data_IF_064573674982
#
_entry.id   IF_064573674982
#
_cell.length_a   1.000
_cell.length_b   1.000
_cell.length_c   1.000
_cell.angle_alpha   90.00
_cell.angle_beta   90.00
_cell.angle_gamma   90.00
#
_symmetry.space_group_name_H-M   'P 1'
#
loop_
_entity.id
_entity.type
_entity.pdbx_description
1 polymer ?
#
# COMPACT_ATOMS: atom_id res chain seq x y z
N UNK A 1 23.95 13.36 -3.35
CA UNK A 1 23.90 11.98 -3.28
C UNK A 1 22.71 11.64 -3.99
N UNK A 2 21.67 12.33 -4.12
CA UNK A 2 19.99 11.71 -4.71
C UNK A 2 20.21 11.43 -6.67
N UNK A 3 21.07 11.88 -7.19
CA UNK A 3 21.64 11.97 -8.36
C UNK A 3 21.66 10.66 -8.74
N UNK A 4 21.82 9.21 -8.21
CA UNK A 4 21.75 7.68 -8.88
C UNK A 4 21.28 6.50 -8.29
N UNK A 5 20.08 7.27 -7.61
CA UNK A 5 19.12 6.08 -7.48
C UNK A 5 18.17 5.51 -8.81
N UNK A 6 18.38 4.69 -9.18
CA UNK A 6 17.49 4.02 -10.06
C UNK A 6 16.11 4.15 -9.68
N UNK A 7 15.58 4.64 -10.82
CA UNK A 7 13.93 5.00 -11.36
C UNK A 7 13.31 3.91 -10.73
N UNK A 8 12.15 3.37 -10.53
CA UNK A 8 10.86 2.64 -9.82
C UNK A 8 10.77 1.51 -11.30
N UNK A 9 10.76 2.62 -12.38
CA UNK A 9 10.63 1.38 -13.93
C UNK A 9 12.13 1.11 -13.76
N UNK A 10 12.86 1.19 -13.92
CA UNK A 10 14.46 0.47 -13.72
C UNK A 10 14.68 -0.71 -12.72
N UNK A 11 13.84 -0.82 -11.63
CA UNK A 11 13.57 -1.89 -10.63
C UNK A 11 12.61 -2.84 -11.07
N UNK A 12 12.02 -2.04 -11.60
CA UNK A 12 10.72 -3.40 -12.06
C UNK A 12 10.58 -4.04 -13.41
N UNK A 13 11.42 -3.27 -14.31
CA UNK A 13 11.69 -3.87 -15.57
C UNK A 13 13.19 -4.73 -15.18
N UNK A 14 14.15 -4.82 -14.62
CA UNK A 14 14.81 -5.58 -14.08
C UNK A 14 14.51 -6.53 -13.13
N UNK A 15 13.60 -6.66 -12.64
CA UNK A 15 13.31 -7.42 -11.76
C UNK A 15 13.86 -9.55 -12.01
N UNK A 16 14.15 -9.98 -11.53
CA UNK A 16 14.56 -10.24 -10.05
C UNK A 16 16.28 -9.47 -10.04
N UNK A 17 16.93 -9.13 -10.71
CA UNK A 17 18.16 -8.76 -11.03
C UNK A 17 18.46 -7.65 -10.52
N UNK A 18 17.11 -6.98 -10.14
CA UNK A 18 16.91 -5.21 -9.04
C UNK A 18 16.83 -5.37 -7.56
N UNK A 19 16.84 -6.69 -7.19
CA UNK A 19 16.51 -7.04 -5.58
C UNK A 19 17.70 -6.48 -4.68
N UNK A 20 18.85 -6.08 -5.26
CA UNK A 20 19.59 -5.36 -4.22
C UNK A 20 19.22 -3.65 -4.37
N UNK A 21 18.97 -4.00 -5.45
CA UNK A 21 18.90 -1.50 -5.74
C UNK A 21 17.18 -1.32 -4.89
N UNK A 22 16.20 -2.40 -4.92
CA UNK A 22 15.34 -2.01 -4.53
C UNK A 22 15.11 -1.97 -3.13
N UNK A 23 16.00 -3.14 -2.43
CA UNK A 23 16.69 -2.64 -1.34
C UNK A 23 16.85 -1.63 -0.70
N UNK A 24 17.76 -1.26 -1.25
CA UNK A 24 18.24 0.09 -0.94
C UNK A 24 17.61 1.24 -1.34
N UNK A 25 16.35 1.06 -2.26
CA UNK A 25 15.55 2.19 -2.50
C UNK A 25 14.69 1.99 -1.47
N UNK A 26 14.03 1.00 -0.78
CA UNK A 26 13.10 0.36 0.27
C UNK A 26 13.49 0.98 1.52
N UNK A 27 14.62 0.92 1.75
CA UNK A 27 15.63 1.21 3.11
C UNK A 27 16.10 2.67 2.93
N UNK A 28 15.96 3.29 2.22
CA UNK A 28 16.74 4.70 2.18
C UNK A 28 15.96 5.49 3.23
N UNK A 29 16.26 6.34 3.95
CA UNK A 29 15.75 6.97 4.70
C UNK A 29 15.88 9.13 4.71
N UNK A 30 16.84 9.08 4.02
CA UNK A 30 17.44 10.35 3.88
C UNK A 30 16.05 11.31 4.00
N UNK A 31 15.42 11.11 3.33
CA UNK A 31 14.59 12.69 3.08
C UNK A 31 13.12 11.59 3.43
N UNK A 32 11.96 12.24 3.91
CA UNK A 32 10.59 11.83 3.56
C UNK A 32 9.93 11.55 2.70
N UNK A 33 9.22 10.37 2.36
CA UNK A 33 8.95 9.72 0.94
C UNK A 33 8.30 10.72 0.73
N UNK A 34 8.13 11.13 -0.87
CA UNK A 34 6.68 11.53 -1.83
C UNK A 34 5.84 10.33 -1.58
N UNK A 35 5.08 9.54 -0.95
CA UNK A 35 3.91 9.20 -1.42
C UNK A 35 3.05 9.20 -2.53
N UNK A 36 2.52 10.57 -2.46
CA UNK A 36 1.79 10.48 -3.59
C UNK A 36 2.45 10.54 -5.07
N UNK A 37 3.68 10.58 -4.87
CA UNK A 37 4.29 10.55 -6.08
C UNK A 37 4.65 9.16 -6.60
N UNK A 38 4.83 8.58 -5.35
CA UNK A 38 4.87 6.64 -5.43
C UNK A 38 4.05 6.06 -5.65
N UNK A 39 2.75 6.44 -4.95
CA UNK A 39 1.27 5.93 -5.79
C UNK A 39 0.73 6.33 -6.97
N UNK A 40 1.26 7.40 -7.61
CA UNK A 40 1.50 8.03 -9.62
C UNK A 40 2.23 6.80 -10.28
N UNK A 41 3.26 6.76 -9.78
CA UNK A 41 4.70 5.96 -10.78
C UNK A 41 4.17 4.43 -10.62
N UNK A 42 4.03 3.86 -9.68
CA UNK A 42 3.29 2.43 -8.93
C UNK A 42 1.99 2.27 -10.38
N UNK A 43 0.94 3.55 -10.07
CA UNK A 43 -0.42 3.24 -11.06
C UNK A 43 0.59 3.29 -12.47
N UNK A 44 1.29 3.75 -12.81
CA UNK A 44 1.80 4.48 -14.14
C UNK A 44 2.54 2.82 -15.07
N UNK A 45 3.16 2.39 -13.72
CA UNK A 45 3.88 1.39 -13.96
C UNK A 45 3.26 -0.05 -14.21
N UNK A 46 1.89 -0.12 -13.70
CA UNK A 46 0.90 -1.03 -13.32
C UNK A 46 -0.33 -0.85 -15.00
N UNK A 47 0.02 0.06 -15.69
CA UNK A 47 -0.99 0.49 -16.54
C UNK A 47 -2.03 0.87 -16.61
N UNK A 48 -2.26 1.58 -15.29
CA UNK A 48 -3.78 2.27 -15.08
C UNK A 48 -3.99 3.62 -14.98
N UNK A 49 -4.54 3.87 -16.05
CA UNK A 49 -5.27 5.36 -16.12
C UNK A 49 -5.39 5.64 -14.88
N UNK A 50 -4.82 7.69 -15.00
CA UNK A 50 -5.28 8.43 -13.58
C UNK A 50 -6.26 8.68 -13.94
N UNK A 51 -7.47 8.49 -12.63
CA UNK A 51 -9.13 9.31 -12.76
C UNK A 51 -8.18 10.60 -11.99
N UNK A 52 -8.79 11.23 -12.32
CA UNK A 52 -8.89 12.86 -11.41
C UNK A 52 -9.24 12.67 -9.93
N UNK A 53 -10.29 12.32 -9.71
CA UNK A 53 -10.63 11.60 -8.49
C UNK A 53 -10.17 10.41 -7.63
N UNK A 54 -9.30 9.60 -7.87
CA UNK A 54 -8.01 8.89 -7.46
C UNK A 54 -7.31 9.47 -7.00
N UNK A 55 -6.56 10.40 -7.94
CA UNK A 55 -5.63 11.42 -7.62
C UNK A 55 -5.87 12.10 -6.38
N UNK A 56 -6.88 13.03 -6.52
CA UNK A 56 -7.61 14.10 -5.59
C UNK A 56 -7.63 13.28 -4.28
N UNK A 57 -8.19 11.83 -4.34
CA UNK A 57 -8.27 11.21 -2.74
C UNK A 57 -6.40 10.83 -2.22
N UNK A 58 -5.88 10.14 -3.54
CA UNK A 58 -4.33 9.81 -2.70
C UNK A 58 -3.81 10.83 -2.38
N UNK A 59 -3.70 11.95 -3.23
CA UNK A 59 -3.47 13.45 -2.46
C UNK A 59 -3.85 13.76 -0.92
N UNK A 60 -4.82 13.60 -0.35
CA UNK A 60 -5.31 13.46 1.19
C UNK A 60 -4.64 12.30 1.90
N UNK A 61 -4.98 11.57 1.39
CA UNK A 61 -4.45 9.90 2.44
C UNK A 61 -2.94 9.90 2.36
N UNK A 62 -2.27 10.39 0.97
CA UNK A 62 -0.37 10.49 1.23
C UNK A 62 -0.28 11.36 2.24
N UNK A 63 -1.13 12.78 2.19
CA UNK A 63 -0.80 13.70 3.06
C UNK A 63 -0.86 13.07 4.98
N UNK A 64 -1.90 11.90 5.10
CA UNK A 64 -1.98 11.73 6.48
C UNK A 64 -1.13 10.79 6.82
N UNK A 65 -0.61 10.09 5.69
CA UNK A 65 0.62 8.95 6.04
C UNK A 65 1.69 9.23 6.19
N UNK A 66 2.06 10.16 5.42
CA UNK A 66 3.30 10.89 5.58
C UNK A 66 3.52 12.19 6.59
N UNK A 67 2.28 11.68 7.79
CA UNK A 67 2.60 12.70 9.12
C UNK A 67 3.00 11.21 10.59
N UNK A 68 4.57 11.67 10.26
CA UNK A 68 5.01 10.35 11.57
C UNK A 68 4.52 10.63 12.68
N UNK A 69 3.96 10.19 13.41
CA UNK A 69 3.49 9.55 14.48
C UNK A 69 4.88 9.40 15.61
N UNK A 70 5.18 10.78 16.49
CA UNK A 70 6.03 10.08 17.61
C UNK A 70 6.17 8.59 18.57
N UNK A 71 4.78 8.03 18.24
CA UNK A 71 4.33 6.88 18.89
C UNK A 71 4.32 5.43 18.67
N UNK A 72 4.47 5.96 17.48
CA UNK A 72 4.47 5.26 16.20
C UNK A 72 5.79 5.28 14.98
N UNK A 73 7.07 4.15 15.49
CA UNK A 73 8.20 4.30 14.60
C UNK A 73 8.14 3.21 13.56
N UNK A 74 7.30 2.75 13.42
CA UNK A 74 7.54 1.47 12.96
C UNK A 74 6.55 1.72 11.14
N UNK A 75 5.36 1.88 11.19
CA UNK A 75 4.11 2.26 10.96
C UNK A 75 3.98 3.65 10.25
N UNK A 76 5.48 4.46 9.61
CA UNK A 76 5.76 5.69 9.13
C UNK A 76 5.74 5.58 7.98
N UNK A 77 5.95 6.81 7.24
CA UNK A 77 5.86 7.21 5.50
C UNK A 77 7.13 6.24 4.70
N UNK A 78 8.45 5.74 5.85
CA UNK A 78 9.12 5.23 4.95
C UNK A 78 8.32 3.05 5.11
N UNK A 79 7.73 2.83 6.29
CA UNK A 79 6.96 2.02 5.92
C UNK A 79 5.87 1.41 4.55
N UNK A 80 5.33 2.66 4.55
CA UNK A 80 3.85 3.11 3.68
C UNK A 80 5.02 2.68 1.97
N UNK A 81 5.95 3.76 1.72
CA UNK A 81 6.97 3.57 0.35
C UNK A 81 6.86 1.97 0.34
N UNK A 82 8.26 1.21 1.34
CA UNK A 82 8.21 -0.08 1.05
C UNK A 82 6.91 -1.15 0.83
N UNK A 83 5.64 -0.98 1.31
CA UNK A 83 5.05 -1.81 1.61
C UNK A 83 4.45 -1.62 -0.20
N UNK A 84 4.06 -0.42 -0.85
CA UNK A 84 3.08 0.40 -1.72
C UNK A 84 4.31 -0.35 -2.88
N UNK A 85 5.42 -0.01 -2.63
CA UNK A 85 6.94 -0.44 -4.46
C UNK A 85 6.43 -2.06 -4.23
N UNK A 86 6.76 -2.75 -2.70
CA UNK A 86 6.58 -3.97 -3.14
C UNK A 86 5.54 -4.94 -3.82
N UNK A 87 4.45 -4.41 -3.33
CA UNK A 87 2.93 -4.54 -3.43
C UNK A 87 2.87 -4.63 -5.35
N UNK A 88 3.85 -3.73 -6.24
CA UNK A 88 3.75 -3.05 -7.09
C UNK A 88 4.31 -4.19 -7.93
N UNK A 89 5.56 -4.13 -7.35
CA UNK A 89 6.75 -5.17 -8.39
C UNK A 89 6.08 -6.26 -8.31
N UNK A 90 5.51 -7.15 -7.51
CA UNK A 90 4.90 -7.94 -7.28
C UNK A 90 3.39 -8.42 -8.26
N UNK A 91 2.78 -7.29 -8.36
CA UNK A 91 1.69 -7.33 -9.21
C UNK A 91 1.78 -7.01 -10.79
N UNK A 92 2.96 -6.40 -10.86
CA UNK A 92 3.63 -6.06 -12.45
C UNK A 92 3.78 -7.92 -12.72
N UNK A 93 3.79 -8.37 -12.15
CA UNK A 93 4.07 -9.93 -12.11
C UNK A 93 3.23 -11.12 -12.16
N UNK A 94 2.07 -10.26 -11.76
CA UNK A 94 0.94 -11.30 -11.21
C UNK A 94 -0.09 -10.95 -12.52
N UNK A 95 -1.50 -11.25 -13.00
CA UNK A 95 -2.45 -10.97 -13.69
C UNK A 95 -3.50 -10.51 -12.96
N UNK A 96 -3.53 -8.98 -12.84
CA UNK A 96 -4.52 -8.69 -11.60
C UNK A 96 -5.81 -7.90 -12.94
N UNK A 97 -6.93 -7.80 -12.27
CA UNK A 97 -7.84 -6.69 -13.26
C UNK A 97 -7.15 -5.10 -13.36
N UNK A 98 -7.25 -4.41 -14.37
CA UNK A 98 -7.35 -2.86 -14.07
C UNK A 98 -7.62 -2.46 -12.57
N UNK A 99 -9.12 -3.15 -12.19
CA UNK A 99 -9.99 -2.30 -10.79
C UNK A 99 -8.66 -3.13 -9.49
N UNK A 100 -8.54 -3.99 -9.74
CA UNK A 100 -7.78 -4.52 -8.58
C UNK A 100 -6.34 -4.02 -8.18
N UNK A 101 -5.71 -3.93 -9.88
CA UNK A 101 -4.19 -2.95 -9.47
C UNK A 101 -4.51 -1.48 -8.65
N UNK A 102 -5.38 -0.95 -9.03
CA UNK A 102 -6.25 0.29 -8.50
C UNK A 102 -6.73 -0.01 -7.06
N UNK A 103 -7.18 -0.60 -6.58
CA UNK A 103 -7.52 -1.24 -5.11
C UNK A 103 -5.91 -1.57 -4.71
N UNK A 104 -5.34 -2.25 -5.22
CA UNK A 104 -3.34 -2.98 -4.23
C UNK A 104 -3.43 -1.49 -4.09
N UNK A 105 -2.75 -0.35 -4.93
CA UNK A 105 -1.94 0.78 -4.80
C UNK A 105 -2.89 1.43 -3.76
N UNK A 106 -4.05 1.38 -3.37
CA UNK A 106 -4.91 2.59 -2.40
C UNK A 106 -4.70 1.36 -1.06
N UNK A 107 -4.95 0.43 -0.91
CA UNK A 107 -4.98 -0.37 0.13
C UNK A 107 -3.50 -0.96 0.87
N UNK A 108 -2.66 -0.62 -0.28
CA UNK A 108 -1.58 -0.29 0.29
C UNK A 108 -0.78 0.81 1.09
N UNK A 109 -1.16 1.62 0.68
CA UNK A 109 -1.44 3.16 1.29
C UNK A 109 -2.33 3.05 2.98
N UNK A 110 -2.81 2.57 2.60
CA UNK A 110 -4.15 2.38 3.81
C UNK A 110 -3.88 1.31 4.95
N UNK A 111 -3.68 0.54 4.39
CA UNK A 111 -3.38 -0.99 5.82
C UNK A 111 -3.12 -0.47 6.93
N UNK A 112 -2.43 0.20 6.85
CA UNK A 112 -2.05 0.81 8.52
C UNK A 112 -2.70 2.42 8.97
N UNK A 113 -3.21 2.70 8.50
CA UNK A 113 -3.68 4.27 8.37
C UNK A 113 -3.93 4.54 9.83
N UNK A 114 -4.77 3.71 10.44
CA UNK A 114 -5.49 3.06 11.92
C UNK A 114 -4.59 2.56 13.31
N UNK A 115 -3.10 2.23 12.39
CA UNK A 115 -2.04 1.51 13.14
C UNK A 115 -1.79 2.67 14.79
N UNK A 116 -1.64 2.01 15.99
CA UNK A 116 -1.39 2.78 16.69
C UNK A 116 0.04 2.44 17.14
N UNK A 117 0.95 1.66 16.56
CA UNK A 117 2.10 1.31 16.98
C UNK A 117 2.23 0.71 17.98
N UNK A 118 1.15 -0.26 18.41
CA UNK A 118 1.13 -1.06 19.51
C UNK A 118 0.23 -2.54 19.10
N UNK A 119 0.64 -3.55 20.15
CA UNK A 119 -0.17 -4.64 19.66
C UNK A 119 -1.32 -4.03 20.68
N UNK A 120 -2.57 -4.62 20.09
CA UNK A 120 -3.67 -4.91 21.15
C UNK A 120 -4.34 -6.39 21.22
N UNK A 121 -3.74 -6.89 22.23
CA UNK A 121 -3.64 -8.45 22.23
C UNK A 121 -5.26 -8.66 22.88
N UNK A 122 -6.12 -7.95 23.45
CA UNK A 122 -7.22 -8.10 23.64
C UNK A 122 -8.70 -8.01 22.57
N UNK A 123 -8.38 -7.49 21.10
CA UNK A 123 -9.13 -7.10 20.32
C UNK A 123 -7.98 -7.65 19.13
N UNK A 124 -8.41 -8.53 18.76
CA UNK A 124 -7.67 -9.28 17.50
C UNK A 124 -8.44 -8.07 15.98
N UNK A 125 -7.21 -7.54 15.13
CA UNK A 125 -8.05 -6.97 13.97
C UNK A 125 -8.28 -5.81 14.15
N UNK A 126 -8.15 -5.25 15.57
CA UNK A 126 -8.76 -4.07 15.84
C UNK A 126 -8.22 -2.71 14.62
N UNK A 127 -6.91 -2.72 14.83
CA UNK A 127 -6.20 -1.96 14.32
C UNK A 127 -6.04 -1.72 12.33
N UNK A 128 -6.38 -3.25 12.07
CA UNK A 128 -6.89 -3.67 11.07
C UNK A 128 -8.12 -3.05 10.23
N UNK A 129 -8.73 -3.28 11.19
CA UNK A 129 -10.97 -3.14 11.00
C UNK A 129 -10.70 -1.29 11.29
N UNK A 130 -9.67 -0.90 11.75
CA UNK A 130 -9.54 0.51 11.77
C UNK A 130 -8.96 1.03 10.78
N UNK A 131 -8.26 0.79 10.49
CA UNK A 131 -7.58 1.18 8.89
C UNK A 131 -8.43 0.97 8.06
N UNK A 132 -9.48 -0.27 7.65
CA UNK A 132 -10.55 -0.28 6.94
C UNK A 132 -11.63 0.87 7.09
N UNK A 133 -11.68 0.87 8.35
CA UNK A 133 -13.19 2.05 8.58
C UNK A 133 -12.59 3.50 8.21
N UNK A 134 -11.38 3.82 8.34
CA UNK A 134 -10.94 5.05 8.21
C UNK A 134 -10.87 5.48 6.36
N UNK A 135 -10.34 3.84 5.41
CA UNK A 135 -10.36 3.60 4.27
C UNK A 135 -11.30 3.79 3.68
N UNK A 136 -12.60 3.01 4.67
CA UNK A 136 -14.18 3.00 3.86
C UNK A 136 -14.69 5.02 3.41
N UNK A 137 -14.12 5.53 5.26
CA UNK A 137 -14.64 6.99 5.20
C UNK A 137 -14.52 7.68 4.08
N UNK A 138 -13.30 7.60 3.56
CA UNK A 138 -12.21 7.94 2.36
C UNK A 138 -12.60 8.16 0.89
N UNK A 139 -13.19 7.24 1.04
CA UNK A 139 -13.29 6.29 -0.67
C UNK A 139 -14.56 5.65 -0.82
N UNK A 140 -15.44 5.49 0.18
CA UNK A 140 -16.61 4.30 -0.26
C UNK A 140 -17.90 5.02 -1.40
N UNK A 141 -18.20 6.62 -1.32
CA UNK A 141 -18.67 7.34 -1.96
C UNK A 141 -18.07 7.93 -3.39
N UNK A 142 -16.90 7.68 -3.40
CA UNK A 142 -15.98 7.88 -4.70
C UNK A 142 -15.55 6.96 -5.64
N UNK A 143 -15.08 5.99 -4.91
CA UNK A 143 -14.45 4.26 -5.78
C UNK A 143 -15.74 3.08 -5.78
N UNK A 144 -16.10 2.64 -4.17
CA UNK A 144 -16.53 1.02 -4.06
C UNK A 144 -17.72 1.37 -4.52
N UNK A 145 -18.07 -0.03 -4.46
CA UNK A 145 -19.34 -0.63 -4.64
C UNK A 145 -19.84 -1.41 -3.49
N UNK A 146 -21.02 -1.28 -2.71
CA UNK A 146 -21.24 -2.00 -1.62
C UNK A 146 -20.56 -3.56 -1.26
N UNK A 147 -20.32 -4.22 -2.50
CA UNK A 147 -20.28 -5.75 -2.41
C UNK A 147 -18.58 -5.78 -2.46
N UNK A 148 -17.78 -4.66 -2.87
CA UNK A 148 -16.65 -4.64 -2.72
C UNK A 148 -16.09 -4.48 -1.53
N UNK A 149 -17.04 -4.34 -0.91
CA UNK A 149 -16.37 -3.49 0.61
C UNK A 149 -15.98 -4.53 1.51
N UNK A 150 -16.78 -5.95 1.66
CA UNK A 150 -16.59 -7.36 2.36
C UNK A 150 -15.32 -8.09 1.65
N UNK A 151 -15.37 -7.89 0.91
CA UNK A 151 -13.78 -8.21 -0.32
C UNK A 151 -12.62 -7.43 0.61
N UNK A 152 -12.81 -6.11 0.29
CA UNK A 152 -11.66 -5.44 1.36
C UNK A 152 -11.30 -5.55 2.56
N UNK A 153 -12.95 -5.72 3.28
CA UNK A 153 -12.58 -5.37 4.63
C UNK A 153 -11.97 -6.84 5.30
N UNK A 154 -11.81 -8.13 4.36
CA UNK A 154 -11.07 -9.03 4.31
C UNK A 154 -9.61 -8.91 4.03
N UNK A 155 -9.67 -8.15 3.15
CA UNK A 155 -8.35 -8.48 2.99
C UNK A 155 -7.50 -7.36 4.22
N UNK A 156 -8.19 -6.47 4.50
CA UNK A 156 -7.31 -5.84 5.21
C UNK A 156 -7.14 -6.60 6.84
N UNK A 157 -8.33 -7.21 7.25
CA UNK A 157 -8.22 -8.57 8.48
C UNK A 157 -6.78 -9.38 8.17
N UNK A 158 -6.29 -9.35 7.37
CA UNK A 158 -5.36 -10.58 6.82
C UNK A 158 -4.48 -9.96 6.94
N UNK A 159 -3.97 -8.29 6.91
CA UNK A 159 -2.54 -7.66 7.24
C UNK A 159 -2.82 -8.28 8.70
N UNK A 160 -3.38 -8.82 9.36
CA UNK A 160 -2.99 -9.24 10.98
C UNK A 160 -1.58 -9.66 10.72
N UNK A 161 -1.00 -9.03 11.99
CA UNK A 161 0.57 -10.41 12.10
C UNK A 161 0.26 -10.50 13.73
N UNK A 162 0.47 -11.85 13.81
CA UNK A 162 1.18 -13.50 14.02
C UNK A 162 0.42 -13.68 13.06
N UNK A 163 -0.98 -13.72 12.44
CA UNK A 163 -1.63 -14.88 12.12
C UNK A 163 -1.29 -15.35 10.85
N UNK A 164 -1.31 -17.13 11.03
CA UNK A 164 -0.64 -17.59 9.63
C UNK A 164 -1.42 -17.21 8.52
N UNK A 165 -1.82 -16.42 7.35
CA UNK A 165 -2.83 -16.58 6.21
C UNK A 165 -3.63 -18.30 6.13
N UNK A 166 -5.13 -17.67 5.77
CA UNK A 166 -5.30 -19.46 5.43
C UNK A 166 -5.23 -18.96 3.97
N UNK A 167 -5.49 -20.15 3.66
CA UNK A 167 -5.25 -20.98 2.16
C UNK A 167 -6.10 -19.77 1.37
N UNK A 168 -5.69 -18.48 0.58
CA UNK A 168 -5.98 -17.47 0.12
C UNK A 168 -6.24 -17.62 -1.47
N UNK A 169 -7.62 -17.69 -1.97
CA UNK A 169 -7.57 -17.71 -3.76
C UNK A 169 -7.30 -16.52 -4.10
N UNK A 170 -7.38 -15.47 -3.59
CA UNK A 170 -8.11 -13.86 -4.42
C UNK A 170 -6.39 -13.65 -4.59
N UNK A 171 -5.84 -13.04 -5.75
CA UNK A 171 -5.21 -13.00 -6.13
C UNK A 171 -4.66 -11.29 -5.80
N UNK A 172 -5.20 -10.88 -5.35
CA UNK A 172 -4.71 -9.17 -4.65
C UNK A 172 -4.59 -9.00 -2.98
N UNK A 173 -5.56 -10.26 -2.87
CA UNK A 173 -5.00 -10.82 -1.08
C UNK A 173 -3.73 -11.58 -1.16
N UNK A 174 -3.89 -12.56 -1.94
CA UNK A 174 -2.01 -12.84 -1.95
C UNK A 174 -0.85 -11.86 -2.04
N UNK A 175 -0.91 -10.56 -2.87
CA UNK A 175 0.27 -9.47 -2.67
C UNK A 175 -0.03 -8.79 -1.69
N UNK A 176 -1.03 -8.41 -0.77
CA UNK A 176 -1.25 -7.74 0.15
C UNK A 176 -0.37 -8.40 1.66
N UNK A 177 -0.86 -9.65 1.88
CA UNK A 177 0.03 -10.49 2.55
C UNK A 177 1.18 -10.53 2.90
#
# INVERSE_FOLDING_TARGET
LEKNMPSLNYIINNWPRSKPILKKFVLSKHSAPDLLNICQLCLKELKVFREKKINFILSKVSKICSINKTYNTYHNSHHFKAVIVTACIIARNTELSKRDKVLLVIISLCHDIGHQGRRIISKPYYQEELSYHLFRRLFYKVLFKKKELQRILRIFRNTYFPKKPKKVNDKLEKIIL
#
